data_IF_345201948451
#
_entry.id   IF_345201948451
#
_cell.length_a   1.000
_cell.length_b   1.000
_cell.length_c   1.000
_cell.angle_alpha   90.00
_cell.angle_beta   90.00
_cell.angle_gamma   90.00
#
_symmetry.space_group_name_H-M   'P 1'
#
loop_
_entity.id
_entity.type
_entity.pdbx_description
1 polymer ?
#
# COMPACT_ATOMS: atom_id res chain seq x y z
N UNK A 1 9.81 3.29 24.56
CA UNK A 1 8.87 3.77 23.73
C UNK A 1 9.05 3.82 22.28
N UNK A 2 9.89 3.93 21.43
CA UNK A 2 10.06 3.79 20.49
C UNK A 2 10.06 2.75 19.50
N UNK A 3 10.36 1.66 20.36
CA UNK A 3 10.02 0.50 19.42
C UNK A 3 8.61 -0.05 19.54
N UNK A 4 7.58 0.48 20.44
CA UNK A 4 6.44 -0.10 20.09
C UNK A 4 5.44 1.13 19.23
N UNK A 5 5.77 2.32 19.21
CA UNK A 5 5.47 3.09 17.64
C UNK A 5 5.66 2.50 16.86
N UNK A 6 7.11 2.05 16.45
CA UNK A 6 7.26 1.32 14.71
C UNK A 6 6.73 0.08 14.98
N UNK A 7 6.41 -0.67 15.85
CA UNK A 7 5.51 -1.66 15.84
C UNK A 7 4.36 -1.25 15.36
N UNK A 8 3.92 -0.65 16.15
CA UNK A 8 2.32 -0.01 15.88
C UNK A 8 2.47 0.97 14.33
N UNK A 9 2.77 1.73 13.69
CA UNK A 9 2.83 2.25 12.47
C UNK A 9 3.10 1.18 11.59
N UNK A 10 4.07 0.90 11.64
CA UNK A 10 4.79 -0.48 10.49
C UNK A 10 3.63 -1.74 10.40
N UNK A 11 3.30 -2.16 11.73
CA UNK A 11 2.33 -3.08 11.87
C UNK A 11 0.10 -2.45 10.80
N UNK A 12 0.74 -1.52 10.56
CA UNK A 12 -0.60 -0.39 10.86
C UNK A 12 -1.53 -0.56 11.84
N UNK A 13 -1.26 -0.31 12.74
CA UNK A 13 -2.74 -0.37 13.82
C UNK A 13 -2.47 -1.49 14.23
N UNK A 14 -1.79 -2.63 14.01
CA UNK A 14 -1.69 -4.27 14.39
C UNK A 14 -2.12 -5.07 13.69
N UNK A 15 -3.17 -4.43 12.41
CA UNK A 15 -3.70 -5.01 11.54
C UNK A 15 -2.20 -6.20 10.68
N UNK A 16 -1.03 -6.24 10.51
CA UNK A 16 -0.44 -6.74 10.47
C UNK A 16 -0.03 -8.06 11.37
N UNK A 17 -0.64 -8.54 12.74
CA UNK A 17 -0.47 -9.24 13.40
C UNK A 17 -1.16 -10.19 13.23
N UNK A 18 -2.35 -10.32 12.42
CA UNK A 18 -3.29 -10.80 11.98
C UNK A 18 -3.15 -12.22 11.16
N UNK A 19 -2.80 -13.44 12.11
CA UNK A 19 -2.48 -14.89 11.64
C UNK A 19 -2.55 -15.16 10.09
N UNK A 20 -3.62 -14.68 9.40
CA UNK A 20 -3.71 -15.48 8.49
C UNK A 20 -3.14 -14.12 6.94
N UNK A 21 -2.30 -14.74 6.36
CA UNK A 21 -2.42 -13.29 5.42
C UNK A 21 -2.36 -11.93 5.24
N UNK A 22 -1.43 -11.58 6.34
CA UNK A 22 -1.37 -10.00 7.05
C UNK A 22 -1.47 -8.98 6.09
N UNK A 23 -0.52 -9.43 4.94
CA UNK A 23 -0.34 -8.49 3.36
C UNK A 23 -1.61 -8.42 3.23
N UNK A 24 -3.04 -9.77 2.38
CA UNK A 24 -3.79 -8.93 2.02
C UNK A 24 -4.79 -8.62 2.75
N UNK A 25 -4.58 -8.38 4.13
CA UNK A 25 -5.87 -7.83 5.43
C UNK A 25 -4.89 -6.25 5.56
N UNK A 26 -3.83 -6.06 5.19
CA UNK A 26 -3.61 -4.69 5.19
C UNK A 26 -3.59 -4.21 3.59
N UNK A 27 -3.50 -4.78 3.00
CA UNK A 27 -4.74 -4.35 1.35
C UNK A 27 -5.99 -4.15 1.53
N UNK A 28 -6.51 -4.97 2.57
CA UNK A 28 -8.13 -4.13 2.65
C UNK A 28 -8.11 -3.14 3.82
N UNK A 29 -7.33 -3.03 4.13
CA UNK A 29 -7.32 -1.88 5.23
C UNK A 29 -7.17 -0.73 4.70
N UNK A 30 -6.19 -0.39 3.70
CA UNK A 30 -6.07 0.48 2.20
C UNK A 30 -7.66 0.74 1.62
N UNK A 31 -8.39 -0.68 1.29
CA UNK A 31 -9.69 0.12 0.28
C UNK A 31 -10.33 0.60 1.43
N UNK A 32 -10.59 0.11 3.03
CA UNK A 32 -11.12 0.66 3.65
C UNK A 32 -10.78 2.20 3.84
N UNK A 33 -9.81 2.96 3.98
CA UNK A 33 -9.33 4.29 4.02
C UNK A 33 -9.68 4.56 2.64
N UNK A 34 -9.66 4.58 1.59
CA UNK A 34 -10.32 4.68 0.27
C UNK A 34 -11.53 4.89 0.40
N UNK A 35 -12.42 4.10 0.61
CA UNK A 35 -13.84 3.84 0.99
C UNK A 35 -14.55 4.97 2.03
N UNK A 36 -13.67 5.53 2.95
CA UNK A 36 -13.66 6.17 3.97
C UNK A 36 -13.58 8.13 3.32
N UNK A 37 -12.45 8.18 2.67
CA UNK A 37 -12.03 9.13 1.08
C UNK A 37 -13.46 9.45 0.90
N UNK A 38 -13.67 8.49 0.14
CA UNK A 38 -14.58 8.62 -0.97
C UNK A 38 -16.23 9.06 -0.48
N UNK A 39 -16.32 9.48 0.85
CA UNK A 39 -17.60 10.19 0.92
C UNK A 39 -16.94 11.56 1.01
N UNK A 40 -15.75 12.08 0.52
CA UNK A 40 -15.49 13.57 0.55
C UNK A 40 -16.44 14.45 -0.29
N UNK A 41 -17.10 15.36 -0.15
CA UNK A 41 -17.81 16.03 -0.68
C UNK A 41 -17.55 16.48 -2.58
N UNK A 42 -16.05 16.43 -2.54
CA UNK A 42 -15.85 16.25 -4.14
C UNK A 42 -14.90 15.43 -4.61
N UNK A 43 -14.70 15.00 -6.05
CA UNK A 43 -13.22 14.88 -6.41
C UNK A 43 -11.78 15.35 -5.89
N UNK A 44 -12.13 16.36 -5.93
CA UNK A 44 -10.86 17.15 -5.45
C UNK A 44 -10.31 17.35 -4.29
N UNK A 45 -11.31 17.07 -3.21
CA UNK A 45 -10.92 17.41 -1.77
C UNK A 45 -11.15 15.39 -1.64
N UNK A 46 -11.37 14.57 -2.08
CA UNK A 46 -10.92 13.21 -2.21
C UNK A 46 -9.35 12.83 -2.82
N UNK A 47 -8.90 13.78 -3.72
CA UNK A 47 -7.79 13.66 -4.29
C UNK A 47 -6.42 14.22 -3.33
N UNK A 48 -7.06 15.53 -2.76
CA UNK A 48 -6.44 16.32 -2.12
C UNK A 48 -5.67 15.35 -0.38
N UNK A 49 -6.94 14.59 -0.63
CA UNK A 49 -7.22 13.58 1.35
C UNK A 49 -6.01 12.39 0.74
N UNK A 50 -6.28 11.91 -0.33
CA UNK A 50 -5.36 11.05 -0.72
C UNK A 50 -3.89 11.40 -0.91
N UNK A 51 -3.44 12.57 -1.36
CA UNK A 51 -2.13 13.17 -1.22
C UNK A 51 -1.33 12.89 -0.11
N UNK A 52 -2.30 13.42 0.84
CA UNK A 52 -2.13 13.82 2.54
C UNK A 52 -1.65 12.81 3.46
N UNK A 53 -2.70 11.52 2.73
CA UNK A 53 -2.01 10.42 3.34
C UNK A 53 -0.92 10.07 2.71
N UNK A 54 -0.78 10.01 1.61
CA UNK A 54 0.66 9.35 1.13
C UNK A 54 1.69 10.28 1.36
N UNK A 55 1.55 11.40 1.04
CA UNK A 55 2.98 12.42 1.93
C UNK A 55 3.31 12.05 3.39
N UNK A 56 2.14 11.93 4.02
CA UNK A 56 2.82 11.13 5.53
C UNK A 56 2.74 10.02 5.93
N UNK A 57 2.34 9.15 4.93
CA UNK A 57 2.33 7.38 5.16
C UNK A 57 3.38 7.37 4.96
N UNK A 58 4.18 6.91 3.24
CA UNK A 58 5.27 7.10 2.95
C UNK A 58 6.36 7.30 3.70
N UNK A 59 6.98 8.49 4.06
CA UNK A 59 8.25 8.63 5.33
C UNK A 59 7.74 7.86 6.48
N UNK A 60 6.77 7.95 7.05
CA UNK A 60 6.44 7.24 8.14
C UNK A 60 6.82 5.82 8.31
N UNK A 61 6.10 5.10 7.04
CA UNK A 61 6.17 3.61 7.27
C UNK A 61 8.23 3.38 6.46
N UNK A 62 8.72 3.99 5.58
CA UNK A 62 10.25 3.57 6.03
C UNK A 62 10.52 4.07 6.71
N UNK A 63 10.37 4.63 8.10
CA UNK A 63 10.96 4.98 9.21
C UNK A 63 10.90 3.76 9.82
N UNK A 64 9.49 3.53 9.87
CA UNK A 64 8.67 2.81 10.90
C UNK A 64 9.48 1.15 10.47
N UNK A 65 9.15 0.78 9.51
CA UNK A 65 9.85 -0.30 9.08
C UNK A 65 11.48 -0.53 8.79
N UNK A 66 12.15 0.30 8.86
CA UNK A 66 13.40 0.30 9.06
C UNK A 66 13.79 0.42 10.91
N UNK A 67 13.14 0.77 10.92
CA UNK A 67 13.18 0.55 12.77
C UNK A 67 12.57 -0.34 13.13
N UNK A 68 11.09 -1.60 12.50
CA UNK A 68 11.12 -2.64 13.04
C UNK A 68 12.18 -3.50 13.09
N UNK A 69 13.08 -3.68 11.38
CA UNK A 69 13.84 -4.93 11.26
C UNK A 69 14.90 -4.72 12.50
N UNK A 70 15.62 -3.64 12.46
CA UNK A 70 16.00 -3.12 13.36
C UNK A 70 15.96 -3.82 14.68
N UNK A 71 14.93 -3.16 15.72
CA UNK A 71 14.21 -4.03 16.73
C UNK A 71 14.04 -5.04 16.88
N UNK A 72 13.33 -5.84 16.14
CA UNK A 72 13.25 -7.24 15.87
C UNK A 72 14.12 -8.47 15.28
N UNK A 73 15.41 -7.73 14.79
CA UNK A 73 16.09 -8.27 13.75
C UNK A 73 15.36 -9.50 12.93
N UNK A 74 14.84 -9.22 12.39
CA UNK A 74 14.29 -9.74 11.10
C UNK A 74 14.07 -8.91 9.36
N UNK A 75 14.20 -9.41 8.88
CA UNK A 75 14.62 -9.05 7.33
C UNK A 75 13.17 -9.33 6.53
N UNK A 76 12.55 -7.90 6.20
CA UNK A 76 11.15 -8.36 6.04
C UNK A 76 10.34 -9.05 5.95
N UNK A 77 9.89 -8.73 7.30
CA UNK A 77 8.86 -8.87 7.85
C UNK A 77 7.82 -9.08 7.80
N UNK A 78 7.17 -10.13 7.58
CA UNK A 78 5.30 -10.05 6.61
C UNK A 78 4.36 -9.37 8.01
N UNK A 79 4.88 -9.72 8.97
CA UNK A 79 3.56 -8.23 10.25
C UNK A 79 3.76 -6.93 9.52
N UNK A 80 4.88 -6.47 8.72
CA UNK A 80 4.83 -4.81 8.35
C UNK A 80 3.99 -5.00 6.91
N UNK A 81 2.96 -4.13 7.20
CA UNK A 81 1.47 -3.95 5.96
C UNK A 81 1.07 -2.86 5.68
N UNK A 82 2.33 -1.50 6.15
CA UNK A 82 2.01 -0.29 5.89
C UNK A 82 2.58 0.28 4.72
N UNK A 83 3.38 -0.35 3.89
CA UNK A 83 3.67 -0.65 2.35
C UNK A 83 2.62 -1.13 1.28
N UNK A 84 1.25 -2.28 2.16
CA UNK A 84 0.64 -3.11 1.53
C UNK A 84 -0.54 -1.70 1.66
N UNK A 85 -1.00 -0.73 2.47
CA UNK A 85 -1.69 0.01 2.79
C UNK A 85 -1.29 1.08 1.61
N UNK A 86 -0.51 1.32 1.58
CA UNK A 86 0.26 2.73 1.09
C UNK A 86 -0.12 1.81 -0.55
N UNK A 87 0.66 0.92 -0.90
CA UNK A 87 0.44 0.67 -2.32
C UNK A 87 -0.76 0.57 -3.07
N UNK A 88 -2.02 -0.12 -1.63
CA UNK A 88 -3.18 0.01 -2.38
C UNK A 88 -3.95 1.25 -2.60
N UNK A 89 -3.25 2.28 -1.93
CA UNK A 89 -3.75 3.72 -2.03
C UNK A 89 -3.22 4.28 -3.33
N UNK A 90 -2.09 3.87 -3.47
CA UNK A 90 -1.69 3.78 -5.01
C UNK A 90 -2.06 3.71 -5.87
N UNK A 91 -2.48 2.61 -6.03
CA UNK A 91 -3.36 1.85 -7.12
C UNK A 91 -4.66 2.39 -7.34
N UNK A 92 -5.25 2.57 -6.59
CA UNK A 92 -6.38 3.35 -6.87
C UNK A 92 -6.77 4.90 -6.44
N UNK A 93 -5.22 5.57 -6.78
CA UNK A 93 -5.26 6.81 -6.46
C UNK A 93 -6.04 7.44 -7.79
N UNK A 94 -7.00 8.55 -7.44
CA UNK A 94 -7.87 9.45 -7.74
C UNK A 94 -8.16 8.61 -9.10
N UNK A 95 -9.15 7.47 -8.57
CA UNK A 95 -10.35 6.80 -9.45
C UNK A 95 -11.54 6.95 -8.45
N UNK A 96 -12.76 7.20 -9.13
CA UNK A 96 -14.09 6.83 -8.47
C UNK A 96 -13.80 5.41 -7.85
N UNK A 97 -14.29 5.61 -6.41
CA UNK A 97 -14.60 4.34 -5.58
C UNK A 97 -15.73 3.38 -6.23
N UNK A 98 -15.63 2.78 -7.23
CA UNK A 98 -16.72 2.05 -7.57
C UNK A 98 -16.44 0.33 -7.55
N UNK A 99 -17.42 -0.33 -7.57
CA UNK A 99 -17.02 -2.01 -7.28
C UNK A 99 -16.40 -2.42 -7.84
N UNK A 100 -16.03 -2.18 -9.56
CA UNK A 100 -15.55 -2.71 -10.19
C UNK A 100 -13.76 -2.20 -10.05
N UNK A 101 -13.30 -1.12 -9.86
CA UNK A 101 -12.18 -0.49 -9.71
C UNK A 101 -11.98 -0.98 -8.45
N UNK A 102 -12.74 -0.49 -7.23
CA UNK A 102 -12.06 -1.85 -5.91
C UNK A 102 -11.46 -3.32 -6.46
N UNK A 103 -12.61 -4.13 -6.76
CA UNK A 103 -12.24 -5.55 -6.97
C UNK A 103 -10.81 -6.00 -8.64
N UNK A 104 -11.08 -5.09 -9.08
CA UNK A 104 -10.14 -5.21 -10.25
C UNK A 104 -8.82 -4.14 -9.72
N UNK A 105 -8.45 -3.17 -8.70
CA UNK A 105 -7.35 -2.49 -8.30
C UNK A 105 -6.64 -3.41 -7.37
N UNK A 106 -7.82 -4.15 -6.53
CA UNK A 106 -7.32 -4.91 -5.75
C UNK A 106 -6.11 -6.26 -6.17
N UNK A 107 -6.69 -7.30 -6.99
CA UNK A 107 -6.44 -7.92 -7.29
C UNK A 107 -5.39 -7.98 -8.50
N UNK A 108 -5.22 -6.70 -9.27
CA UNK A 108 -4.04 -6.59 -10.03
C UNK A 108 -2.65 -6.06 -8.77
N UNK A 109 -2.99 -5.39 -8.06
CA UNK A 109 -2.36 -5.04 -6.67
C UNK A 109 -1.88 -6.16 -6.08
N UNK A 110 -2.72 -7.13 -5.68
CA UNK A 110 -2.02 -8.45 -5.08
C UNK A 110 -1.47 -9.20 -5.64
N UNK A 111 -1.67 -9.35 -6.80
CA UNK A 111 -1.21 -10.15 -8.06
C UNK A 111 0.20 -9.79 -8.16
N UNK A 112 0.70 -8.22 -8.52
CA UNK A 112 2.12 -7.49 -8.96
C UNK A 112 2.68 -7.51 -7.72
N UNK A 113 2.36 -7.33 -6.31
CA UNK A 113 3.10 -7.51 -4.96
C UNK A 113 3.29 -8.81 -4.76
N UNK A 114 2.78 -9.65 -5.32
CA UNK A 114 3.33 -11.47 -4.61
C UNK A 114 4.54 -11.77 -6.03
N UNK A 115 4.08 -11.58 -7.12
CA UNK A 115 4.50 -11.69 -7.72
C UNK A 115 6.28 -11.21 -8.39
N UNK A 116 6.05 -9.50 -8.01
CA UNK A 116 7.16 -8.77 -7.80
C UNK A 116 8.06 -9.26 -9.71
N UNK A 117 7.44 -8.72 -10.24
CA UNK A 117 7.60 -9.09 -11.81
C UNK A 117 9.37 -7.82 -11.74
N UNK A 118 9.94 -8.52 -12.78
CA UNK A 118 10.81 -7.47 -13.53
C UNK A 118 10.48 -5.83 -13.85
N UNK A 119 11.01 -4.79 -13.33
CA UNK A 119 11.60 -4.40 -12.64
C UNK A 119 11.45 -4.74 -11.40
N UNK A 120 10.17 -4.84 -10.62
CA UNK A 120 10.06 -4.41 -9.26
C UNK A 120 10.85 -5.15 -8.01
N UNK A 121 10.77 -6.64 -8.70
CA UNK A 121 11.92 -7.40 -7.75
C UNK A 121 13.21 -6.86 -7.58
N UNK A 122 13.49 -6.02 -8.27
CA UNK A 122 15.01 -5.40 -8.22
C UNK A 122 15.03 -4.39 -6.93
N UNK A 123 14.21 -3.83 -6.40
CA UNK A 123 14.14 -2.92 -5.72
C UNK A 123 14.13 -3.57 -4.24
N UNK A 124 13.57 -4.89 -3.94
CA UNK A 124 14.45 -5.45 -2.70
C UNK A 124 15.44 -5.86 -2.47
N UNK A 125 16.46 -5.53 -3.46
CA UNK A 125 17.80 -4.79 -3.07
C UNK A 125 18.61 -3.62 -2.53
N UNK A 126 17.42 -2.69 -2.35
CA UNK A 126 17.77 -1.55 -1.83
C UNK A 126 16.99 -1.53 0.25
N UNK A 127 18.28 -1.42 0.71
CA UNK A 127 18.06 -1.72 2.60
C UNK A 127 17.15 -1.04 3.25
N UNK A 128 16.84 -1.73 4.52
CA UNK A 128 16.05 -0.84 5.40
C UNK A 128 14.55 -0.62 4.67
N UNK A 129 13.69 0.07 5.55
CA UNK A 129 12.28 0.28 5.22
C UNK A 129 11.96 0.90 3.48
N UNK A 130 13.03 1.32 2.69
CA UNK A 130 13.29 1.86 2.01
C UNK A 130 12.81 0.93 1.34
N UNK A 131 13.51 -0.59 1.15
CA UNK A 131 13.54 -1.58 0.56
C UNK A 131 12.21 -2.38 0.55
N UNK A 132 11.44 -2.41 1.96
CA UNK A 132 10.15 -2.70 2.31
C UNK A 132 8.96 -1.83 1.43
N UNK A 133 9.01 -0.80 1.25
CA UNK A 133 8.09 0.31 0.82
C UNK A 133 8.23 0.37 -0.67
N UNK A 134 9.28 0.24 -0.93
CA UNK A 134 9.77 0.95 -2.59
C UNK A 134 8.86 -0.32 -3.43
N UNK A 135 9.22 -1.63 -3.37
CA UNK A 135 8.72 -2.79 -4.23
C UNK A 135 7.11 -2.63 -4.13
N UNK A 136 6.28 -2.56 -2.98
CA UNK A 136 5.27 -2.41 -2.86
C UNK A 136 4.41 -0.94 -3.74
N UNK A 137 4.93 -0.01 -3.46
CA UNK A 137 4.84 0.91 -3.92
C UNK A 137 4.92 1.09 -5.67
N UNK A 138 5.95 0.24 -6.05
CA UNK A 138 6.10 0.11 -7.63
C UNK A 138 4.77 -0.75 -8.10
N UNK A 139 4.34 -2.01 -7.37
CA UNK A 139 3.58 -2.52 -7.67
C UNK A 139 2.05 -1.83 -7.71
N UNK A 140 1.76 -0.97 -6.95
CA UNK A 140 1.06 -0.27 -7.04
C UNK A 140 0.94 1.50 -8.27
N UNK A 141 2.21 1.52 -8.39
CA UNK A 141 2.28 1.83 -9.50
C UNK A 141 1.82 1.45 -10.75
N UNK A 142 2.39 0.63 -11.12
CA UNK A 142 1.99 -0.09 -12.33
C UNK A 142 0.70 -0.73 -12.32
N UNK A 143 0.27 -1.22 -11.00
CA UNK A 143 -1.24 -1.71 -10.99
C UNK A 143 -2.16 -0.03 -11.68
N UNK A 144 -1.90 0.51 -10.70
CA UNK A 144 -2.64 2.01 -11.34
C UNK A 144 -2.49 1.84 -12.87
N UNK A 145 -1.33 2.14 -13.20
CA UNK A 145 -1.59 2.26 -14.99
C UNK A 145 -2.23 0.78 -15.93
N UNK A 146 -1.72 -0.28 -15.51
CA UNK A 146 -2.92 -1.06 -15.79
C UNK A 146 -4.18 -1.16 -15.65
N UNK A 147 -4.77 -1.00 -14.42
CA UNK A 147 -6.39 -0.84 -14.49
C UNK A 147 -6.96 0.64 -15.44
N UNK A 148 -5.89 1.33 -15.23
CA UNK A 148 -6.28 2.82 -15.74
C UNK A 148 -6.50 2.49 -17.55
N UNK A 149 -5.75 1.81 -18.04
CA UNK A 149 -5.89 1.07 -19.53
C UNK A 149 -6.94 0.02 -19.81
N UNK A 150 -7.30 -0.69 -18.91
CA UNK A 150 -8.54 -1.66 -18.65
C UNK A 150 -9.77 -1.07 -18.83
N UNK A 151 -9.73 0.24 -17.71
CA UNK A 151 -11.15 1.36 -17.62
C UNK A 151 -11.17 1.79 -18.68
N UNK A 152 -10.13 2.59 -19.80
CA UNK A 152 -10.28 3.00 -21.09
C UNK A 152 -10.64 2.53 -22.28
N UNK A 153 -9.93 0.98 -22.45
CA UNK A 153 -10.95 -0.14 -23.04
C UNK A 153 -12.23 -0.48 -22.97
N UNK A 154 -12.97 -0.17 -21.83
CA UNK A 154 -13.86 -0.52 -20.88
C UNK A 154 -14.64 0.16 -21.45
N UNK A 155 -14.61 2.25 -21.37
CA UNK A 155 -15.37 2.76 -21.67
C UNK A 155 -15.48 3.33 -23.50
N UNK A 156 -14.18 3.19 -24.03
CA UNK A 156 -14.18 3.60 -25.60
C UNK A 156 -14.91 2.65 -26.48
#
# INVERSE_FOLDING_TARGET
MKQKISKFIATFGGIGLFPFAPGSVGSIAGLIILGAISFAPSAAYQIILQILFLLIFIPLGVIASSAYEKYFRKIDPKEVVIDEVVGMVITLFALPFSLFNVIAGYLLFRFLDIVKPFPIGKLQNIKGGWGIMADDIAAGIVSAVILRLLIFFIVS
#
